data_IF_899893447877
#
_entry.id   IF_899893447877
#
_cell.length_a   1.000
_cell.length_b   1.000
_cell.length_c   1.000
_cell.angle_alpha   90.00
_cell.angle_beta   90.00
_cell.angle_gamma   90.00
#
_symmetry.space_group_name_H-M   'P 1'
#
loop_
_entity.id
_entity.type
_entity.pdbx_description
1 polymer ?
#
# COMPACT_ATOMS: atom_id res chain seq x y z
N UNK A 1 12.43 21.86 -10.64
CA UNK A 1 11.79 20.74 -11.65
C UNK A 1 12.57 20.04 -12.40
N UNK A 2 12.39 18.36 -12.53
CA UNK A 2 12.94 18.14 -13.42
C UNK A 2 12.43 17.79 -14.95
N UNK A 3 12.65 17.49 -15.62
CA UNK A 3 11.89 17.16 -16.47
C UNK A 3 10.89 16.19 -16.80
N UNK A 4 10.94 15.70 -16.17
CA UNK A 4 9.32 14.41 -15.60
C UNK A 4 8.10 15.04 -15.44
N UNK A 5 8.70 16.26 -14.53
CA UNK A 5 7.38 17.36 -14.07
C UNK A 5 6.54 17.69 -15.29
N UNK A 6 7.64 18.51 -16.07
CA UNK A 6 7.58 19.02 -17.09
C UNK A 6 6.51 18.82 -18.01
N UNK A 7 7.13 17.49 -18.48
CA UNK A 7 6.39 16.27 -19.24
C UNK A 7 5.20 16.34 -18.88
N UNK A 8 5.04 15.98 -17.23
CA UNK A 8 3.52 15.55 -17.12
C UNK A 8 2.60 16.55 -17.34
N UNK A 9 2.98 17.93 -16.80
CA UNK A 9 1.99 19.37 -17.38
C UNK A 9 1.73 19.43 -18.37
N UNK A 10 2.77 19.45 -19.38
CA UNK A 10 2.77 19.03 -20.88
C UNK A 10 1.54 18.40 -21.22
N UNK A 11 1.25 17.09 -20.80
CA UNK A 11 1.20 15.69 -21.40
C UNK A 11 -0.77 16.11 -20.69
N UNK A 12 -1.08 16.90 -19.26
CA UNK A 12 -2.35 17.19 -18.91
C UNK A 12 -3.38 18.40 -19.83
N UNK A 13 -2.21 18.92 -20.19
CA UNK A 13 -3.00 20.27 -21.50
C UNK A 13 -2.91 19.81 -22.90
N UNK A 14 -2.84 18.02 -23.67
CA UNK A 14 -2.95 17.93 -24.46
C UNK A 14 -4.86 17.59 -24.54
N UNK A 15 -5.04 17.90 -25.88
CA UNK A 15 -6.62 17.90 -25.91
C UNK A 15 -6.61 16.57 -26.37
N UNK A 16 -6.61 15.63 -25.44
CA UNK A 16 -7.00 13.91 -25.74
C UNK A 16 -8.48 13.87 -25.30
N UNK A 17 -8.98 13.25 -25.62
CA UNK A 17 -10.46 12.50 -24.98
C UNK A 17 -10.19 11.60 -23.70
N UNK A 18 -8.97 10.88 -23.81
CA UNK A 18 -8.29 10.02 -22.46
C UNK A 18 -7.03 9.90 -22.61
N UNK A 19 -6.43 10.51 -21.80
CA UNK A 19 -4.83 10.60 -21.56
C UNK A 19 -4.19 9.14 -20.83
N UNK A 20 -2.98 8.36 -21.73
CA UNK A 20 -2.84 6.95 -21.51
C UNK A 20 -2.04 6.86 -20.02
N UNK A 21 -2.96 6.19 -19.20
CA UNK A 21 -2.84 6.33 -17.69
C UNK A 21 -1.54 5.84 -17.53
N UNK A 22 -0.86 5.09 -18.46
CA UNK A 22 0.79 4.34 -18.26
C UNK A 22 1.95 5.28 -18.73
N UNK A 23 1.65 6.34 -19.19
CA UNK A 23 2.74 7.98 -19.65
C UNK A 23 2.80 8.00 -18.19
N UNK A 24 1.08 8.64 -17.98
CA UNK A 24 1.42 9.05 -16.40
C UNK A 24 1.63 8.77 -15.23
N UNK A 25 1.51 7.28 -15.14
CA UNK A 25 2.44 6.81 -14.14
C UNK A 25 3.88 6.69 -14.43
N UNK A 26 4.34 6.33 -15.54
CA UNK A 26 5.24 6.78 -16.03
C UNK A 26 6.21 7.74 -15.15
N UNK A 27 5.88 8.76 -15.64
CA UNK A 27 5.96 10.33 -15.41
C UNK A 27 5.92 10.69 -13.76
N UNK A 28 4.94 10.03 -13.13
CA UNK A 28 4.79 9.97 -11.61
C UNK A 28 5.56 9.56 -10.78
N UNK A 29 6.23 7.90 -11.45
CA UNK A 29 6.85 7.36 -10.91
C UNK A 29 8.56 7.87 -10.85
N UNK A 30 8.88 9.20 -12.15
CA UNK A 30 10.07 9.72 -12.27
C UNK A 30 10.33 10.42 -10.97
N UNK A 31 9.11 11.24 -10.74
CA UNK A 31 8.77 11.95 -9.97
C UNK A 31 9.29 11.76 -8.69
N UNK A 32 8.52 10.79 -8.18
CA UNK A 32 8.58 9.72 -7.20
C UNK A 32 10.08 9.52 -6.47
N UNK A 33 10.44 9.23 -7.61
CA UNK A 33 12.05 8.40 -7.51
C UNK A 33 13.09 9.80 -7.37
N UNK A 34 13.08 10.90 -8.33
CA UNK A 34 13.95 11.85 -8.78
C UNK A 34 13.41 12.89 -8.41
N UNK A 35 12.37 13.58 -8.29
CA UNK A 35 11.68 14.61 -7.73
C UNK A 35 11.96 15.01 -6.72
N UNK A 36 11.81 16.80 -6.13
CA UNK A 36 11.69 17.17 -4.92
C UNK A 36 10.71 18.02 -4.61
N UNK A 37 10.55 18.49 -3.30
CA UNK A 37 9.17 19.30 -3.10
C UNK A 37 9.07 20.31 -3.86
N UNK A 38 9.92 21.34 -4.70
CA UNK A 38 9.62 22.12 -6.08
C UNK A 38 9.03 21.02 -7.33
N UNK A 39 9.07 20.37 -7.41
CA UNK A 39 8.55 19.53 -8.33
C UNK A 39 6.72 19.36 -7.51
N UNK A 40 6.48 18.98 -6.31
CA UNK A 40 5.39 19.05 -5.67
C UNK A 40 4.64 20.58 -5.23
N UNK A 41 5.02 21.25 -5.18
CA UNK A 41 5.25 23.27 -5.22
C UNK A 41 4.56 23.25 -6.50
N UNK A 42 4.76 22.68 -7.40
CA UNK A 42 4.13 23.14 -9.15
C UNK A 42 2.72 22.33 -9.79
N UNK A 43 2.84 21.08 -9.11
CA UNK A 43 2.44 19.95 -9.12
C UNK A 43 0.87 20.41 -8.17
N UNK A 44 1.06 21.37 -7.15
CA UNK A 44 0.11 21.41 -6.31
C UNK A 44 -0.47 22.84 -6.46
N UNK A 45 0.09 23.81 -7.42
CA UNK A 45 -0.21 25.14 -7.87
C UNK A 45 -1.07 24.63 -9.02
N UNK A 46 -1.09 23.58 -9.97
CA UNK A 46 -2.02 23.00 -10.78
C UNK A 46 -2.92 22.20 -10.56
N UNK A 47 -3.26 21.44 -9.47
CA UNK A 47 -4.28 20.95 -8.51
C UNK A 47 -5.14 22.09 -7.89
N UNK A 48 -4.47 23.26 -7.20
CA UNK A 48 -5.69 24.50 -7.10
C UNK A 48 -6.30 25.18 -7.77
N UNK A 49 -5.39 25.14 -9.41
CA UNK A 49 -6.13 25.77 -10.77
C UNK A 49 -8.04 25.09 -10.84
N UNK A 50 -7.91 23.76 -10.40
CA UNK A 50 -8.57 22.91 -11.04
C UNK A 50 -9.08 21.43 -9.66
N UNK A 51 -9.55 21.92 -8.72
CA UNK A 51 -8.95 21.02 -7.57
C UNK A 51 -9.77 19.52 -7.64
N UNK A 52 -10.99 19.54 -8.26
CA UNK A 52 -12.05 18.59 -8.61
C UNK A 52 -11.43 17.58 -10.01
N UNK A 53 -10.29 18.21 -10.94
CA UNK A 53 -10.39 17.02 -12.17
C UNK A 53 -9.95 15.91 -11.73
N UNK A 54 -10.43 14.90 -12.77
CA UNK A 54 -10.64 13.41 -12.29
C UNK A 54 -9.05 13.15 -12.50
N UNK A 55 -8.25 14.12 -12.75
CA UNK A 55 -6.51 13.63 -12.87
C UNK A 55 -6.00 14.02 -12.18
N UNK A 56 -6.16 14.46 -11.19
CA UNK A 56 -5.79 14.81 -9.98
C UNK A 56 -5.18 14.07 -8.75
N UNK A 57 -5.92 13.27 -8.58
CA UNK A 57 -5.65 11.66 -7.84
C UNK A 57 -4.10 11.39 -7.97
N UNK A 58 -3.79 11.26 -9.74
CA UNK A 58 -2.00 11.14 -9.97
C UNK A 58 -1.22 12.07 -9.26
N UNK A 59 -1.93 12.79 -8.56
CA UNK A 59 -0.66 14.25 -7.42
C UNK A 59 -0.48 13.34 -6.35
N UNK A 60 -1.45 12.65 -5.98
CA UNK A 60 -1.44 12.56 -4.08
C UNK A 60 -0.25 12.06 -3.80
N UNK A 61 0.00 10.70 -4.43
CA UNK A 61 1.95 9.82 -4.23
C UNK A 61 3.06 11.02 -4.27
N UNK A 62 3.09 11.89 -5.26
CA UNK A 62 3.55 12.87 -4.86
C UNK A 62 3.35 14.04 -3.95
N UNK A 63 2.25 13.93 -3.28
CA UNK A 63 1.89 15.13 -2.50
C UNK A 63 2.34 14.46 -0.81
N UNK A 64 1.79 12.93 -1.08
CA UNK A 64 1.99 11.63 0.23
C UNK A 64 3.47 12.29 0.72
N UNK A 65 4.53 11.90 -1.04
CA UNK A 65 6.21 12.06 -0.52
C UNK A 65 6.76 13.19 -0.47
N UNK A 66 6.52 14.18 -0.48
CA UNK A 66 7.04 15.84 -0.66
C UNK A 66 6.65 16.85 0.13
N UNK A 67 4.95 16.42 0.09
CA UNK A 67 4.13 17.39 0.69
C UNK A 67 4.26 18.01 2.10
N UNK A 68 3.71 18.88 2.58
CA UNK A 68 3.87 19.20 4.29
C UNK A 68 2.57 19.94 4.88
N UNK A 69 2.30 19.89 5.67
CA UNK A 69 1.10 20.72 6.51
C UNK A 69 0.61 21.87 5.47
N UNK A 70 0.98 22.52 5.20
CA UNK A 70 0.93 23.79 4.41
C UNK A 70 0.11 23.68 2.77
N UNK A 71 0.68 22.08 2.32
CA UNK A 71 0.10 21.31 1.18
C UNK A 71 -1.41 21.10 1.61
N UNK A 72 -1.75 20.33 2.71
CA UNK A 72 -2.65 19.71 3.78
C UNK A 72 -3.91 20.88 4.01
N UNK A 73 -3.26 22.27 4.44
CA UNK A 73 -4.37 23.22 4.89
C UNK A 73 -4.99 24.05 3.43
N UNK A 74 -3.99 23.76 2.26
CA UNK A 74 -4.08 24.47 0.49
C UNK A 74 -5.76 23.42 0.41
N UNK A 75 -5.42 22.11 0.57
CA UNK A 75 -6.24 20.76 -0.10
C UNK A 75 -7.34 21.19 0.66
N UNK A 76 -7.29 21.63 2.27
CA UNK A 76 -8.29 20.89 3.16
C UNK A 76 -9.80 22.71 2.71
N UNK A 77 -8.84 23.69 2.76
CA UNK A 77 -9.30 24.65 2.14
C UNK A 77 -10.51 24.99 1.04
N UNK A 78 -10.76 23.60 -0.08
CA UNK A 78 -10.69 23.79 -1.12
C UNK A 78 -11.72 22.51 -1.46
N UNK A 79 -11.61 21.39 -0.83
CA UNK A 79 -11.94 19.65 -0.25
C UNK A 79 -13.48 19.90 0.60
N UNK A 80 -13.08 20.71 1.90
CA UNK A 80 -13.51 20.69 3.36
C UNK A 80 -14.20 21.56 3.99
N UNK A 81 -15.46 21.54 3.80
CA UNK A 81 -16.68 22.60 4.66
C UNK A 81 -17.24 22.43 5.72
N UNK A 82 -17.81 23.16 6.71
CA UNK A 82 -18.28 22.74 7.76
C UNK A 82 -17.80 21.20 7.96
N UNK A 83 -16.68 20.67 8.34
CA UNK A 83 -15.97 19.42 8.72
C UNK A 83 -16.77 18.33 7.93
N UNK A 84 -16.75 18.40 6.73
CA UNK A 84 -17.36 17.36 5.68
C UNK A 84 -16.68 17.72 4.18
N UNK A 85 -16.21 16.44 3.56
CA UNK A 85 -15.84 16.52 2.31
C UNK A 85 -17.20 17.12 1.26
N UNK A 86 -16.74 18.03 0.37
CA UNK A 86 -17.78 18.23 -0.61
C UNK A 86 -18.30 17.38 -1.73
N UNK A 87 -19.01 17.74 -2.46
CA UNK A 87 -19.80 16.27 -3.55
C UNK A 87 -18.78 15.67 -4.02
N UNK A 88 -18.13 16.90 -4.69
CA UNK A 88 -17.16 16.66 -6.09
C UNK A 88 -15.33 16.46 -6.15
N UNK A 89 -15.40 16.70 -4.26
CA UNK A 89 -14.05 15.80 -4.28
C UNK A 89 -14.05 14.52 -4.30
N UNK A 90 -12.53 13.87 -4.60
CA UNK A 90 -12.24 13.04 -4.50
C UNK A 90 -12.43 12.07 -2.87
N UNK A 91 -12.67 11.15 -2.43
CA UNK A 91 -12.22 10.38 -0.89
C UNK A 91 -11.29 10.18 -0.62
N UNK A 92 -10.24 9.93 -1.50
CA UNK A 92 -8.84 9.78 -1.28
C UNK A 92 -8.44 10.95 -0.50
N UNK A 93 -8.81 12.31 -0.85
CA UNK A 93 -8.27 13.28 -0.10
C UNK A 93 -8.39 13.38 1.54
N UNK A 94 -9.40 12.26 1.96
CA UNK A 94 -9.46 12.62 3.16
C UNK A 94 -8.49 11.46 3.92
N UNK A 95 -7.47 10.69 3.12
CA UNK A 95 -6.45 9.67 3.55
C UNK A 95 -5.25 10.55 2.80
N UNK A 96 -5.13 11.50 2.03
CA UNK A 96 -4.10 12.43 1.81
C UNK A 96 -4.28 12.88 2.81
N UNK A 97 -4.78 14.13 3.32
CA UNK A 97 -4.53 14.94 4.83
C UNK A 97 -4.33 14.62 6.23
N UNK A 98 -4.34 12.83 6.19
CA UNK A 98 -4.16 12.21 6.90
C UNK A 98 -2.63 11.91 7.06
N UNK A 99 -2.12 11.24 5.38
CA UNK A 99 -1.01 11.15 5.49
C UNK A 99 0.06 12.45 5.99
N UNK A 100 -0.16 13.23 5.23
CA UNK A 100 -0.17 14.83 5.66
C UNK A 100 0.16 15.16 7.25
N UNK A 101 -0.89 14.10 7.97
CA UNK A 101 -0.76 14.80 9.47
C UNK A 101 -1.00 16.17 9.67
N UNK A 102 -2.79 16.23 8.41
CA UNK A 102 -3.26 17.54 9.24
C UNK A 102 -4.01 17.45 10.46
N UNK A 103 -3.39 18.19 11.30
CA UNK A 103 -4.32 18.08 12.93
C UNK A 103 -6.18 18.31 12.56
N UNK A 104 -6.84 19.47 11.78
CA UNK A 104 -8.00 19.88 11.73
C UNK A 104 -8.84 18.64 10.98
N UNK A 105 -8.72 17.83 10.31
CA UNK A 105 -8.71 17.05 9.85
C UNK A 105 -9.43 15.69 10.64
N UNK A 106 -8.94 15.87 11.64
CA UNK A 106 -9.46 14.08 12.20
C UNK A 106 -10.39 14.04 13.29
N UNK A 107 -11.34 15.50 13.76
CA UNK A 107 -12.59 15.00 13.58
C UNK A 107 -13.58 14.44 11.77
N UNK A 108 -12.77 15.19 10.75
CA UNK A 108 -13.73 15.05 9.85
C UNK A 108 -13.82 13.11 9.65
N UNK A 109 -12.49 13.06 9.81
CA UNK A 109 -11.95 11.51 9.26
C UNK A 109 -12.64 10.63 10.43
N UNK A 110 -12.72 11.08 11.71
CA UNK A 110 -13.77 10.13 12.94
C UNK A 110 -15.38 10.09 12.52
N UNK A 111 -15.93 11.20 11.81
CA UNK A 111 -17.36 11.42 11.75
C UNK A 111 -17.16 10.42 10.20
N UNK A 112 -16.65 10.20 9.54
CA UNK A 112 -16.73 9.03 7.98
C UNK A 112 -16.44 7.66 8.54
N UNK A 113 -15.36 7.14 9.65
CA UNK A 113 -15.61 6.07 10.13
C UNK A 113 -16.49 5.32 10.96
N UNK A 114 -16.82 6.43 11.82
CA UNK A 114 -17.83 6.02 13.10
C UNK A 114 -18.90 6.09 12.85
N UNK A 115 -18.93 7.32 12.07
CA UNK A 115 -20.46 7.90 11.63
C UNK A 115 -21.57 6.99 11.08
N UNK A 116 -22.98 7.30 10.96
CA UNK A 116 -23.76 6.15 10.13
C UNK A 116 -23.98 7.08 8.93
N UNK A 117 -23.07 6.47 7.60
CA UNK A 117 -22.78 7.27 6.52
C UNK A 117 -23.58 5.98 5.79
N UNK A 118 -24.47 4.96 6.25
CA UNK A 118 -24.67 3.41 5.36
C UNK A 118 -23.40 3.24 4.22
N UNK A 119 -23.68 2.69 2.99
CA UNK A 119 -22.80 1.43 2.76
C UNK A 119 -21.55 2.20 1.50
N UNK A 120 -21.18 3.74 1.64
CA UNK A 120 -20.09 4.18 1.11
C UNK A 120 -18.75 4.03 1.91
N UNK A 121 -18.50 2.92 0.73
CA UNK A 121 -17.56 2.45 0.95
C UNK A 121 -15.80 2.89 0.95
N UNK A 122 -15.78 3.75 -0.07
CA UNK A 122 -14.64 5.05 -0.49
C UNK A 122 -14.36 5.44 0.69
N UNK A 123 -14.97 6.43 1.36
CA UNK A 123 -15.27 6.95 2.13
C UNK A 123 -14.79 6.75 3.98
N UNK A 124 -15.33 5.42 3.79
CA UNK A 124 -14.65 4.71 4.99
C UNK A 124 -13.37 4.30 5.35
N UNK A 125 -13.22 3.64 3.49
CA UNK A 125 -11.75 3.26 3.62
C UNK A 125 -10.63 4.31 3.45
N UNK A 126 -10.77 5.16 3.00
CA UNK A 126 -9.73 6.49 3.13
C UNK A 126 -9.67 6.97 4.57
N UNK A 127 -10.91 7.41 5.20
CA UNK A 127 -10.70 8.05 6.10
C UNK A 127 -10.03 6.97 7.28
N UNK A 128 -10.89 6.08 7.38
CA UNK A 128 -9.84 4.95 8.31
C UNK A 128 -8.17 5.01 7.94
N UNK A 129 -8.25 5.04 6.84
CA UNK A 129 -6.27 5.22 6.41
C UNK A 129 -5.78 6.48 6.76
N UNK A 130 -6.41 7.26 6.69
CA UNK A 130 -6.02 8.66 7.26
C UNK A 130 -5.67 8.84 8.85
N UNK A 131 -6.96 8.00 9.20
CA UNK A 131 -6.78 7.84 10.82
C UNK A 131 -5.80 7.41 11.83
N UNK A 132 -5.41 6.29 10.77
CA UNK A 132 -3.81 5.73 11.16
C UNK A 132 -2.63 6.14 11.24
N UNK A 133 -2.62 8.01 10.86
CA UNK A 133 -1.12 8.90 10.79
C UNK A 133 -1.51 9.69 12.57
N UNK A 134 -2.78 9.31 12.87
CA UNK A 134 -2.90 10.28 14.35
C UNK A 134 -3.39 9.44 15.47
N UNK A 135 -2.66 9.93 17.02
CA UNK A 135 -3.14 9.81 18.06
C UNK A 135 -4.78 9.67 17.77
N UNK A 136 -4.86 8.31 18.39
CA UNK A 136 -6.74 8.36 18.46
C UNK A 136 -6.89 7.16 20.06
N UNK A 137 -6.13 8.00 20.92
CA UNK A 137 -6.32 8.01 22.53
C UNK A 137 -8.24 8.38 23.14
N UNK A 138 -8.67 9.21 22.43
CA UNK A 138 -10.31 9.73 22.83
C UNK A 138 -10.80 9.08 21.93
N UNK A 139 -10.30 8.07 21.13
CA UNK A 139 -11.51 7.06 19.94
C UNK A 139 -11.67 5.56 20.21
N UNK A 140 -11.02 4.94 21.88
CA UNK A 140 -10.66 3.78 22.33
C UNK A 140 -12.12 3.24 21.96
N UNK A 141 -13.06 3.47 22.77
CA UNK A 141 -14.43 3.11 22.58
C UNK A 141 -14.95 2.85 20.95
N UNK A 142 -14.77 4.10 20.21
CA UNK A 142 -15.52 3.89 19.27
C UNK A 142 -14.55 2.41 18.04
N UNK A 143 -13.26 2.83 18.81
CA UNK A 143 -12.70 1.88 17.54
C UNK A 143 -12.97 0.38 17.72
N UNK A 144 -12.70 0.01 19.31
CA UNK A 144 -13.27 -1.46 19.76
C UNK A 144 -14.67 -1.59 19.23
N UNK A 145 -15.98 -0.98 19.63
CA UNK A 145 -16.84 -1.35 19.11
C UNK A 145 -17.36 -1.42 17.48
N UNK A 146 -16.20 -0.67 16.47
CA UNK A 146 -16.18 -0.45 15.01
C UNK A 146 -15.96 -1.74 14.50
N UNK A 147 -14.12 -2.35 15.49
CA UNK A 147 -13.96 -3.80 14.89
C UNK A 147 -15.04 -4.82 15.69
N UNK A 148 -15.54 -4.72 16.36
CA UNK A 148 -16.47 -5.82 17.15
C UNK A 148 -17.86 -5.89 16.24
N UNK A 149 -18.00 -4.73 15.66
CA UNK A 149 -19.07 -5.04 14.26
C UNK A 149 -18.83 -5.56 13.06
N UNK A 150 -17.41 -5.85 12.64
CA UNK A 150 -16.89 -6.77 11.65
C UNK A 150 -17.22 -8.25 12.30
N UNK A 151 -17.22 -8.64 13.21
CA UNK A 151 -17.14 -10.26 13.60
C UNK A 151 -18.15 -11.11 13.39
N UNK A 152 -18.25 -12.26 12.31
CA UNK A 152 -18.90 -12.93 11.79
C UNK A 152 -19.72 -12.51 10.33
N UNK A 153 -19.65 -11.41 9.94
CA UNK A 153 -19.84 -11.02 8.69
C UNK A 153 -18.66 -11.02 7.75
N UNK A 154 -19.29 -11.12 6.53
CA UNK A 154 -18.49 -11.45 4.99
C UNK A 154 -18.20 -10.40 4.56
N UNK A 155 -19.31 -8.86 4.84
CA UNK A 155 -18.83 -7.86 4.07
C UNK A 155 -18.82 -6.89 5.11
N UNK A 156 -17.57 -6.68 5.77
CA UNK A 156 -17.16 -5.56 6.66
C UNK A 156 -16.56 -4.22 5.90
N UNK A 157 -16.57 -3.00 6.44
CA UNK A 157 -15.69 -2.16 6.47
C UNK A 157 -14.53 -2.51 6.59
N UNK A 158 -13.73 -3.12 5.12
CA UNK A 158 -12.36 -3.15 5.14
C UNK A 158 -11.14 -2.57 5.77
N UNK A 159 -10.92 -1.39 6.04
CA UNK A 159 -10.09 -0.39 6.59
C UNK A 159 -9.86 -0.74 7.85
N UNK A 160 -11.54 -0.63 8.86
CA UNK A 160 -11.60 -0.30 10.16
C UNK A 160 -10.83 -1.51 11.32
N UNK A 161 -10.91 -2.58 10.91
CA UNK A 161 -9.62 -3.61 11.20
C UNK A 161 -8.01 -3.11 11.63
N UNK A 162 -7.71 -2.42 10.56
CA UNK A 162 -6.47 -1.49 10.60
C UNK A 162 -6.36 -0.46 12.15
N UNK A 163 -7.25 0.10 12.33
CA UNK A 163 -7.35 0.54 13.93
C UNK A 163 -7.34 -0.33 14.68
N UNK A 164 -7.15 -1.06 14.59
CA UNK A 164 -6.45 -1.78 16.09
C UNK A 164 -4.89 -1.97 16.38
N UNK A 165 -4.21 -1.14 15.25
CA UNK A 165 -2.99 -1.06 15.67
C UNK A 165 -3.38 0.56 16.78
N UNK A 166 -4.19 0.98 16.89
CA UNK A 166 -4.51 2.62 17.61
C UNK A 166 -5.04 2.23 19.02
N UNK A 167 -5.35 0.88 19.42
CA UNK A 167 -5.88 0.64 20.41
C UNK A 167 -4.39 0.46 22.18
N UNK A 168 -4.81 0.76 23.11
CA UNK A 168 -3.91 0.93 24.06
C UNK A 168 -4.08 -0.90 24.52
N UNK A 169 -4.70 -1.68 24.46
CA UNK A 169 -4.70 -2.80 24.69
C UNK A 169 -5.66 -3.60 23.51
N UNK A 170 -4.61 -4.58 22.26
CA UNK A 170 -4.94 -4.80 21.50
C UNK A 170 -4.45 -6.53 21.25
N UNK A 171 -4.32 -7.08 22.40
CA UNK A 171 -4.12 -8.56 22.76
C UNK A 171 -5.40 -9.46 22.03
N UNK A 172 -6.28 -9.06 23.12
CA UNK A 172 -7.66 -9.83 23.01
C UNK A 172 -8.45 -9.48 21.26
N UNK A 173 -7.93 -8.93 20.19
CA UNK A 173 -8.91 -8.62 18.68
C UNK A 173 -7.62 -9.29 17.50
N UNK A 174 -6.41 -9.41 18.37
CA UNK A 174 -5.52 -10.03 16.83
C UNK A 174 -5.87 -11.58 16.61
N UNK A 175 -6.68 -12.56 17.52
CA UNK A 175 -6.56 -13.99 17.25
C UNK A 175 -8.50 -13.81 16.58
N UNK A 176 -9.33 -12.87 17.08
CA UNK A 176 -10.78 -12.83 16.11
C UNK A 176 -10.65 -12.18 15.21
N UNK A 177 -9.37 -11.58 14.87
CA UNK A 177 -9.20 -10.49 13.71
C UNK A 177 -8.77 -12.06 12.64
N UNK A 178 -8.02 -12.54 13.18
CA UNK A 178 -7.13 -13.17 12.68
C UNK A 178 -8.46 -14.57 11.78
N UNK A 179 -9.32 -15.11 12.93
CA UNK A 179 -10.61 -15.99 12.35
C UNK A 179 -11.37 -15.16 11.37
N UNK A 180 -11.97 -13.89 11.67
CA UNK A 180 -12.43 -13.23 10.83
C UNK A 180 -12.03 -13.21 9.49
N UNK A 181 -10.88 -13.40 8.83
CA UNK A 181 -10.02 -13.03 7.87
C UNK A 181 -10.16 -14.20 7.19
N UNK A 182 -10.06 -15.69 8.08
CA UNK A 182 -9.71 -16.73 7.58
C UNK A 182 -11.42 -17.77 7.25
N UNK A 183 -12.05 -17.26 8.29
CA UNK A 183 -13.48 -18.08 8.27
C UNK A 183 -14.74 -17.02 7.41
N UNK A 184 -14.51 -16.28 7.80
CA UNK A 184 -15.81 -15.67 7.80
C UNK A 184 -15.98 -13.80 6.23
N UNK A 185 -14.97 -13.54 6.42
CA UNK A 185 -14.60 -12.07 5.69
C UNK A 185 -14.50 -12.29 4.08
N UNK A 186 -14.66 -11.92 2.88
CA UNK A 186 -14.91 -11.77 1.98
C UNK A 186 -13.30 -11.84 1.78
N UNK A 187 -12.63 -12.50 0.86
CA UNK A 187 -11.05 -12.24 0.37
C UNK A 187 -11.06 -10.72 0.36
N UNK A 188 -12.09 -9.85 -0.49
CA UNK A 188 -11.86 -8.65 -0.99
C UNK A 188 -12.02 -7.89 0.48
N UNK A 189 -11.94 -8.21 1.81
CA UNK A 189 -12.01 -7.58 2.37
C UNK A 189 -10.86 -7.09 3.83
N UNK A 190 -10.01 -8.32 3.62
CA UNK A 190 -8.60 -8.57 3.84
C UNK A 190 -7.88 -7.84 4.35
N UNK A 191 -7.55 -6.91 3.51
CA UNK A 191 -6.65 -5.86 3.16
C UNK A 191 -6.20 -5.19 4.39
N UNK A 192 -7.37 -4.65 4.82
CA UNK A 192 -7.20 -4.05 6.55
C UNK A 192 -6.80 -4.94 7.68
N UNK A 193 -7.33 -6.17 7.76
CA UNK A 193 -6.83 -6.88 8.96
C UNK A 193 -5.52 -7.10 8.82
N UNK A 194 -4.87 -7.40 7.50
CA UNK A 194 -3.59 -7.45 7.12
C UNK A 194 -2.91 -6.17 7.60
N UNK A 195 -3.18 -5.11 7.50
CA UNK A 195 -2.25 -3.98 7.04
C UNK A 195 -2.47 -3.68 9.37
N UNK A 196 -3.85 -4.24 9.66
CA UNK A 196 -3.74 -3.87 11.20
C UNK A 196 -2.49 -4.62 11.65
N UNK A 197 -2.34 -6.08 11.43
CA UNK A 197 -1.04 -7.27 11.83
C UNK A 197 -0.15 -6.31 11.79
N UNK A 198 0.16 -5.55 10.52
CA UNK A 198 2.06 -5.11 10.19
C UNK A 198 1.77 -4.02 11.11
N UNK A 199 0.97 -3.26 11.34
CA UNK A 199 0.98 -2.00 12.36
C UNK A 199 1.19 -2.63 13.71
N UNK A 200 0.82 -3.21 14.09
CA UNK A 200 0.91 -3.69 16.02
C UNK A 200 2.29 -4.42 15.73
N UNK A 201 2.84 -4.26 15.29
CA UNK A 201 4.55 -4.65 15.30
C UNK A 201 4.87 -6.14 16.09
N UNK A 202 5.37 -6.39 16.33
CA UNK A 202 5.47 -8.43 17.35
C UNK A 202 4.86 -8.97 17.71
N UNK A 203 3.73 -8.31 18.18
CA UNK A 203 2.43 -9.20 18.67
C UNK A 203 1.22 -9.53 17.35
N UNK A 204 1.31 -8.75 16.53
CA UNK A 204 0.78 -8.65 14.98
C UNK A 204 1.42 -9.96 14.01
N UNK A 205 3.10 -9.88 14.01
CA UNK A 205 3.92 -10.27 13.27
C UNK A 205 3.39 -11.95 12.97
N UNK A 206 3.23 -12.38 14.06
CA UNK A 206 2.49 -13.96 13.65
C UNK A 206 1.38 -14.18 13.32
N UNK A 207 0.64 -13.30 13.47
CA UNK A 207 -0.98 -13.38 12.78
C UNK A 207 -0.71 -12.86 11.02
N UNK A 208 0.01 -11.74 11.14
CA UNK A 208 0.44 -11.63 9.43
C UNK A 208 1.31 -12.57 8.80
N UNK A 209 2.68 -13.67 9.63
CA UNK A 209 2.94 -14.38 8.59
C UNK A 209 1.99 -15.57 8.02
N UNK A 210 0.90 -15.99 9.50
CA UNK A 210 0.30 -16.96 9.28
C UNK A 210 -0.94 -16.74 8.51
N UNK A 211 -1.40 -15.55 8.13
CA UNK A 211 -2.07 -14.89 6.73
C UNK A 211 -1.17 -15.29 5.70
N UNK A 212 0.12 -14.59 5.69
CA UNK A 212 0.15 -14.43 4.25
C UNK A 212 0.26 -15.65 3.28
N UNK A 213 0.75 -16.59 3.99
CA UNK A 213 0.66 -17.94 3.36
C UNK A 213 -0.45 -18.92 2.88
N UNK A 214 -1.60 -18.08 3.63
CA UNK A 214 -3.30 -19.15 3.90
C UNK A 214 -3.81 -18.89 2.69
N UNK A 215 -4.20 -19.54 2.19
CA UNK A 215 -4.82 -19.56 0.79
C UNK A 215 -6.15 -19.05 1.12
N UNK A 216 -6.78 -19.09 1.80
CA UNK A 216 -7.99 -18.14 2.31
C UNK A 216 -7.97 -17.02 2.59
N UNK A 217 -7.00 -16.68 2.28
CA UNK A 217 -6.45 -14.77 2.30
C UNK A 217 -6.45 -14.30 0.75
N UNK A 218 -5.78 -14.91 0.15
CA UNK A 218 -5.71 -14.58 -1.66
C UNK A 218 -4.83 -13.64 -1.66
N UNK A 219 -3.35 -13.48 -1.19
CA UNK A 219 -2.44 -12.43 -1.40
C UNK A 219 -1.53 -12.80 -2.49
N UNK A 220 -2.05 -13.68 -3.47
CA UNK A 220 -0.99 -13.34 -4.19
C UNK A 220 -1.04 -12.49 -6.00
N UNK A 221 -1.99 -11.91 -5.94
CA UNK A 221 -2.78 -11.03 -6.93
C UNK A 221 -3.21 -10.10 -7.11
N UNK A 222 -3.80 -9.34 -7.94
CA UNK A 222 -3.82 -7.67 -7.63
C UNK A 222 -5.55 -7.52 -8.43
N UNK A 223 -6.51 -8.86 -7.75
CA UNK A 223 -7.32 -8.89 -8.26
C UNK A 223 -8.02 -8.74 -7.13
N UNK A 224 -7.68 -8.70 -5.72
CA UNK A 224 -8.26 -8.23 -4.54
C UNK A 224 -8.06 -7.63 -4.19
N UNK A 225 -6.42 -6.79 -5.08
CA UNK A 225 -5.52 -5.47 -3.58
C UNK A 225 -4.78 -5.96 -2.61
N UNK A 226 -5.36 -7.08 -1.75
CA UNK A 226 -4.73 -7.74 -0.97
C UNK A 226 -3.22 -7.52 -0.84
N UNK A 227 -2.47 -8.09 -2.09
CA UNK A 227 -1.34 -8.31 -2.13
C UNK A 227 -0.19 -6.89 -1.94
N UNK A 228 -0.94 -5.64 -2.31
CA UNK A 228 -0.54 -4.08 -1.86
C UNK A 228 -0.19 -4.21 -0.55
N UNK A 229 -1.14 -4.65 0.28
CA UNK A 229 -0.82 -4.07 1.91
C UNK A 229 -0.26 -5.61 2.57
N UNK A 230 -0.33 -6.70 1.99
CA UNK A 230 0.86 -7.70 2.12
C UNK A 230 2.80 -7.11 2.16
N UNK A 231 2.62 -6.50 1.07
CA UNK A 231 3.90 -5.85 0.52
C UNK A 231 4.14 -4.63 1.84
N UNK A 232 2.99 -3.51 1.68
CA UNK A 232 3.29 -2.63 2.89
C UNK A 232 3.28 -3.30 4.25
N UNK A 233 2.75 -4.42 4.53
CA UNK A 233 3.17 -4.82 5.85
C UNK A 233 4.57 -5.52 6.51
N UNK A 234 5.33 -6.36 5.18
CA UNK A 234 6.51 -6.65 4.85
C UNK A 234 7.73 -5.49 5.27
N UNK A 235 7.20 -4.05 5.18
CA UNK A 235 7.52 -3.10 5.16
C UNK A 235 7.36 -2.83 6.77
N UNK A 236 6.75 -2.45 7.18
CA UNK A 236 6.08 -2.10 8.69
C UNK A 236 6.72 -3.18 9.47
N UNK A 237 7.14 -4.35 9.31
CA UNK A 237 7.16 -5.54 10.28
C UNK A 237 9.04 -5.77 9.85
N UNK A 238 9.74 -5.13 9.27
CA UNK A 238 10.87 -5.40 8.25
C UNK A 238 11.36 -6.91 8.55
N UNK A 239 10.17 -7.60 7.47
CA UNK A 239 10.26 -8.94 7.13
C UNK A 239 10.90 -8.86 5.64
N UNK A 240 12.48 -9.25 5.60
CA UNK A 240 12.89 -9.49 4.07
C UNK A 240 12.62 -10.34 3.06
N UNK A 241 12.80 -10.18 2.00
CA UNK A 241 12.55 -11.04 0.91
C UNK A 241 13.26 -12.61 1.50
N UNK A 242 14.15 -12.35 1.67
CA UNK A 242 15.69 -13.52 2.52
C UNK A 242 14.66 -14.66 3.55
N UNK A 243 14.11 -13.56 4.56
CA UNK A 243 12.88 -14.29 5.28
C UNK A 243 12.01 -15.49 4.98
N UNK A 244 11.05 -14.28 4.10
CA UNK A 244 10.10 -15.23 3.72
C UNK A 244 10.67 -16.43 2.13
N UNK A 245 11.71 -16.64 1.88
CA UNK A 245 12.62 -17.37 0.73
C UNK A 245 13.08 -18.48 1.76
N UNK A 246 13.29 -18.05 2.59
CA UNK A 246 13.76 -19.29 4.13
C UNK A 246 12.64 -20.21 4.70
N UNK A 247 11.38 -19.72 4.37
CA UNK A 247 10.06 -20.22 5.27
C UNK A 247 9.44 -21.16 3.63
N UNK A 248 9.40 -20.45 2.83
CA UNK A 248 9.03 -21.05 1.25
C UNK A 248 9.93 -22.48 1.20
N UNK A 249 11.42 -22.58 1.32
CA UNK A 249 12.16 -23.65 1.41
C UNK A 249 11.39 -24.90 1.88
N UNK A 250 11.17 -24.51 3.36
CA UNK A 250 10.75 -25.79 4.45
C UNK A 250 9.46 -26.05 4.16
N UNK A 251 8.86 -26.06 2.86
CA UNK A 251 7.60 -26.02 2.63
C UNK A 251 7.45 -27.60 1.40
N UNK A 252 6.90 -28.70 2.25
CA UNK A 252 6.89 -29.89 1.32
C UNK A 252 5.87 -30.19 0.59
N UNK A 253 4.85 -29.91 0.76
CA UNK A 253 3.78 -30.24 -0.12
C UNK A 253 3.70 -29.28 -0.91
N UNK A 254 3.40 -29.59 -2.42
CA UNK A 254 3.67 -28.64 -3.38
C UNK A 254 2.48 -27.74 -3.48
N UNK A 255 1.16 -28.33 -2.96
CA UNK A 255 0.08 -27.40 -3.39
C UNK A 255 0.78 -25.70 -2.48
N UNK A 256 0.69 -26.16 -1.57
CA UNK A 256 1.42 -24.95 -0.68
C UNK A 256 1.86 -24.35 -0.95
N UNK A 257 3.38 -24.91 -1.34
CA UNK A 257 4.29 -24.34 -2.25
C UNK A 257 4.24 -24.04 -3.37
N UNK A 258 3.48 -23.98 -4.14
CA UNK A 258 3.26 -23.09 -5.27
C UNK A 258 2.09 -22.08 -5.18
N UNK A 259 1.03 -22.35 -3.99
CA UNK A 259 0.32 -20.83 -3.66
C UNK A 259 1.73 -19.63 -2.90
N UNK A 260 2.40 -20.52 -1.56
CA UNK A 260 3.71 -19.60 -1.66
C UNK A 260 4.59 -19.08 -2.08
N UNK A 261 4.92 -19.43 -3.41
CA UNK A 261 5.93 -18.80 -4.55
C UNK A 261 4.67 -18.00 -5.47
N UNK A 262 3.60 -18.22 -5.40
CA UNK A 262 2.56 -17.59 -5.98
C UNK A 262 2.90 -15.47 -5.54
N UNK A 263 2.39 -16.07 -4.45
CA UNK A 263 2.56 -14.35 -2.79
C UNK A 263 3.92 -14.01 -3.09
N UNK A 264 4.79 -14.48 -3.42
CA UNK A 264 6.60 -14.48 -3.54
C UNK A 264 6.41 -13.35 -4.65
N UNK A 265 6.14 -14.14 -5.91
CA UNK A 265 6.26 -13.76 -7.39
C UNK A 265 5.33 -12.00 -7.25
N UNK A 266 4.07 -12.36 -6.39
CA UNK A 266 3.21 -11.01 -6.42
C UNK A 266 4.00 -9.86 -5.42
N UNK A 267 4.73 -10.00 -4.69
CA UNK A 267 5.34 -9.35 -3.53
C UNK A 267 6.57 -8.58 -4.45
N UNK A 268 6.95 -9.41 -5.48
CA UNK A 268 8.71 -9.40 -6.19
C UNK A 268 7.38 -8.22 -7.66
N UNK A 269 6.50 -8.40 -8.00
CA UNK A 269 5.85 -7.42 -8.69
C UNK A 269 5.76 -5.82 -8.50
N UNK A 270 5.25 -5.92 -6.87
CA UNK A 270 5.36 -4.32 -6.01
C UNK A 270 6.48 -4.35 -5.67
N UNK A 271 7.85 -5.24 -5.57
CA UNK A 271 9.04 -4.58 -4.81
C UNK A 271 9.67 -3.78 -6.62
N UNK A 272 9.58 -4.03 -7.74
CA UNK A 272 10.10 -4.03 -9.22
C UNK A 272 9.24 -2.51 -9.06
N UNK A 273 7.89 -2.19 -8.69
CA UNK A 273 7.13 -1.06 -8.78
C UNK A 273 7.70 -0.11 -7.65
N UNK A 274 7.74 -0.77 -6.63
CA UNK A 274 8.97 0.22 -5.75
C UNK A 274 9.55 1.58 -5.80
N UNK A 275 10.05 2.59 -5.74
CA UNK A 275 10.13 3.65 -6.14
C UNK A 275 10.80 4.45 -4.69
N UNK A 276 10.37 3.89 -3.25
CA UNK A 276 11.22 4.10 -2.14
C UNK A 276 12.14 3.94 -1.91
N UNK A 277 13.09 4.52 -1.15
CA UNK A 277 14.13 4.70 -0.91
C UNK A 277 14.42 3.53 0.43
N UNK A 278 13.64 3.35 1.06
CA UNK A 278 13.90 2.95 2.35
C UNK A 278 13.40 1.13 2.34
N UNK A 279 13.77 0.91 1.01
CA UNK A 279 13.65 -0.69 1.28
C UNK A 279 14.98 -1.27 1.58
N UNK A 280 14.72 -2.23 2.48
CA UNK A 280 15.65 -2.79 3.44
C UNK A 280 16.45 -4.09 2.38
N UNK A 281 16.07 -4.53 1.30
CA UNK A 281 16.95 -4.99 0.63
C UNK A 281 17.16 -4.28 -0.87
N UNK A 282 18.35 -4.29 -1.54
CA UNK A 282 18.89 -3.87 -2.62
C UNK A 282 18.42 -4.71 -3.60
N UNK A 283 18.30 -4.44 -4.88
CA UNK A 283 18.14 -5.49 -6.11
C UNK A 283 19.60 -6.40 -6.34
N UNK A 284 20.66 -5.68 -6.37
CA UNK A 284 21.83 -6.62 -6.11
C UNK A 284 21.34 -7.82 -5.07
N UNK A 285 21.20 -7.41 -3.84
CA UNK A 285 20.99 -8.25 -2.63
C UNK A 285 19.47 -9.42 -2.70
N UNK A 286 18.81 -8.64 -3.79
CA UNK A 286 17.55 -9.89 -3.99
C UNK A 286 18.37 -10.69 -5.49
N UNK A 287 18.87 -10.06 -6.43
CA UNK A 287 19.42 -11.05 -7.38
C UNK A 287 20.84 -12.30 -6.62
N UNK A 288 21.31 -11.48 -5.85
CA UNK A 288 22.43 -12.32 -5.08
C UNK A 288 21.69 -13.80 -4.57
N UNK A 289 20.41 -13.46 -3.86
CA UNK A 289 19.56 -14.22 -2.87
C UNK A 289 19.08 -15.31 -3.60
N UNK A 290 18.57 -14.79 -4.54
CA UNK A 290 17.53 -16.02 -5.28
C UNK A 290 18.12 -16.26 -6.58
N UNK A 291 18.76 -15.79 -7.46
CA UNK A 291 19.38 -16.10 -9.08
C UNK A 291 21.14 -16.16 -8.72
N UNK A 292 21.42 -15.94 -7.56
CA UNK A 292 22.70 -16.12 -7.58
C UNK A 292 23.21 -17.34 -7.69
N UNK A 293 24.80 -17.75 -8.21
CA UNK A 293 24.90 -19.12 -8.27
C UNK A 293 24.69 -19.85 -7.34
N UNK A 294 24.59 -19.95 -6.14
CA UNK A 294 24.59 -20.99 -4.91
C UNK A 294 23.01 -21.62 -5.04
N UNK A 295 22.41 -20.35 -4.97
CA UNK A 295 20.35 -20.61 -4.53
C UNK A 295 20.16 -21.01 -5.84
N UNK A 296 20.86 -20.63 -6.99
CA UNK A 296 19.98 -20.80 -8.78
C UNK A 296 18.95 -22.09 -8.77
N UNK A 297 20.03 -23.11 -8.85
CA UNK A 297 19.22 -24.75 -8.51
C UNK A 297 18.22 -24.70 -7.70
N UNK A 298 18.44 -24.46 -5.97
CA UNK A 298 17.15 -24.50 -5.46
C UNK A 298 16.28 -23.72 -5.15
N UNK A 299 16.10 -22.88 -6.24
CA UNK A 299 15.38 -21.50 -6.43
C UNK A 299 14.38 -22.13 -7.56
N UNK A 300 15.20 -22.47 -8.38
CA UNK A 300 14.52 -23.23 -9.85
C UNK A 300 14.17 -24.87 -9.73
N UNK A 301 14.32 -25.39 -8.85
CA UNK A 301 13.92 -27.01 -7.99
C UNK A 301 12.19 -26.34 -7.55
N UNK A 302 12.26 -25.17 -6.87
CA UNK A 302 11.43 -25.04 -5.73
C UNK A 302 9.99 -24.54 -6.32
N UNK A 303 10.52 -23.69 -7.87
CA UNK A 303 9.37 -23.09 -8.74
C UNK A 303 9.39 -23.95 -9.59
N UNK A 304 9.97 -24.78 -10.05
CA UNK A 304 9.72 -26.46 -10.76
C UNK A 304 8.16 -27.19 -9.85
N UNK A 305 8.72 -27.59 -8.57
CA UNK A 305 7.32 -28.13 -8.03
C UNK A 305 6.48 -27.72 -7.67
N UNK A 306 6.53 -26.04 -7.32
CA UNK A 306 5.21 -25.35 -7.32
C UNK A 306 5.11 -25.28 -8.72
N UNK A 307 4.72 -25.43 -9.74
CA UNK A 307 4.36 -24.91 -10.95
C UNK A 307 4.73 -23.85 -11.43
N UNK A 308 5.33 -22.94 -11.31
CA UNK A 308 6.11 -21.48 -11.12
C UNK A 308 7.15 -21.31 -12.07
N UNK A 309 7.78 -22.17 -12.46
CA UNK A 309 8.79 -21.89 -13.55
C UNK A 309 8.68 -20.58 -14.69
N UNK A 310 7.90 -20.71 -15.06
CA UNK A 310 7.44 -19.32 -16.07
C UNK A 310 7.79 -17.73 -14.96
N UNK A 311 7.01 -17.84 -13.84
CA UNK A 311 7.22 -16.87 -13.24
C UNK A 311 8.74 -16.50 -12.54
N UNK A 312 8.99 -17.51 -12.18
CA UNK A 312 10.93 -17.53 -12.15
C UNK A 312 11.78 -16.50 -13.15
N UNK A 313 11.57 -17.10 -14.06
CA UNK A 313 12.32 -16.33 -15.50
C UNK A 313 11.87 -14.79 -15.88
N UNK A 314 10.45 -14.72 -15.59
CA UNK A 314 10.29 -13.28 -16.20
C UNK A 314 10.67 -12.48 -14.76
N UNK A 315 10.38 -12.77 -13.49
CA UNK A 315 10.96 -12.03 -12.53
C UNK A 315 12.87 -12.12 -12.82
N UNK A 316 13.70 -13.11 -13.08
CA UNK A 316 14.82 -13.02 -13.38
C UNK A 316 15.12 -11.70 -14.17
N UNK A 317 14.43 -11.76 -15.19
CA UNK A 317 15.14 -10.60 -16.05
C UNK A 317 14.75 -8.98 -15.78
N UNK A 318 13.26 -8.99 -14.76
CA UNK A 318 12.92 -8.19 -14.06
C UNK A 318 13.82 -7.58 -13.20
N UNK A 319 14.46 -8.25 -12.44
CA UNK A 319 15.56 -8.03 -11.44
C UNK A 319 17.11 -7.58 -12.12
N UNK A 320 17.26 -8.45 -12.89
CA UNK A 320 18.21 -7.39 -14.02
C UNK A 320 17.94 -6.20 -14.94
N UNK A 321 17.12 -5.72 -14.90
CA UNK A 321 16.68 -4.86 -15.47
C UNK A 321 16.93 -3.69 -14.46
N UNK A 322 16.46 -3.94 -12.99
CA UNK A 322 16.31 -3.04 -11.36
C UNK A 322 17.56 -2.77 -11.16
N UNK A 323 18.34 -4.41 -11.44
CA UNK A 323 20.18 -4.13 -10.82
C UNK A 323 20.48 -3.04 -11.76
N UNK A 324 20.50 -2.96 -12.77
CA UNK A 324 20.92 -2.25 -14.25
C UNK A 324 20.55 -0.61 -13.50
N UNK A 325 19.16 -0.42 -13.49
CA UNK A 325 18.57 0.53 -13.09
C UNK A 325 19.18 1.57 -11.32
N UNK A 326 19.71 0.53 -10.86
CA UNK A 326 19.97 1.06 -9.57
C UNK A 326 21.61 1.36 -9.73
N UNK A 327 22.58 0.10 -10.68
CA UNK A 327 23.66 0.74 -10.98
C UNK A 327 23.65 2.10 -11.51
N UNK A 328 22.98 2.38 -12.35
CA UNK A 328 23.14 3.97 -13.43
C UNK A 328 22.93 4.84 -12.45
N UNK A 329 21.80 4.89 -11.21
CA UNK A 329 21.21 5.78 -10.45
C UNK A 329 22.34 6.17 -9.57
N UNK A 330 23.01 5.27 -8.93
CA UNK A 330 24.16 5.22 -7.99
C UNK A 330 26.08 5.99 -8.63
N UNK A 331 25.65 6.13 -9.88
CA UNK A 331 26.82 6.63 -10.58
C UNK A 331 26.38 7.98 -11.02
N UNK A 332 25.07 8.32 -10.65
CA UNK A 332 24.83 9.81 -11.34
C UNK A 332 23.82 10.41 -10.61
N UNK A 333 24.12 9.84 -9.11
CA UNK A 333 23.09 10.48 -8.05
C UNK A 333 24.78 11.30 -7.80
N UNK A 334 24.55 12.80 -8.04
CA UNK A 334 25.17 13.83 -7.35
C UNK A 334 24.48 14.33 -6.08
#
# INVERSE_FOLDING_TARGET
MIRATQKLIEYLNLEQDRPDVSVFHSLVNSILKFGTKSDADILLKKFLEAPFDDNNSYFFDVFRKFGDVDFAEKIYDQAIKDNRLLEQADSEILQLLGDLKYEPVKETLAYYVFGDMGSDYYFRAHSALGLLNFDCAEYQVQIKGAIEQCYGKSLIPEFIPALVCKLSDRTSYLEPLYELGNDYASTDCNAGIMLGFSLCGEEGKQYFKKALFNGNWEFFSGGTGNYVFAYKGLKNLNISFAELYSIIREIQDDKKLGYALWVLFGLFELRVKDYENDNIESFMSLYSTFYGQKNRSDFSDLAERGSRLRDLWEYERLFELKLTEEAIVENFSV
#
